data_IF_037140398861
#
_entry.id   IF_037140398861
#
_cell.length_a   1.000
_cell.length_b   1.000
_cell.length_c   1.000
_cell.angle_alpha   90.00
_cell.angle_beta   90.00
_cell.angle_gamma   90.00
#
_symmetry.space_group_name_H-M   'P 1'
#
loop_
_entity.id
_entity.type
_entity.pdbx_description
1 polymer ?
#
# COMPACT_ATOMS: atom_id res chain seq x y z
N UNK A 1 16.42 -4.52 -14.12
CA UNK A 1 15.91 -5.42 -13.56
C UNK A 1 14.09 -4.65 -13.97
N UNK A 2 13.65 -4.98 -14.93
CA UNK A 2 12.27 -4.38 -15.18
C UNK A 2 11.64 -5.78 -14.46
N UNK A 3 11.17 -5.66 -13.29
CA UNK A 3 10.17 -6.92 -12.40
C UNK A 3 9.20 -6.29 -12.76
N UNK A 4 8.31 -6.89 -14.40
CA UNK A 4 6.58 -6.45 -14.27
C UNK A 4 6.12 -7.43 -13.05
N UNK A 5 6.06 -7.09 -11.75
CA UNK A 5 5.69 -7.95 -11.10
C UNK A 5 3.81 -7.64 -10.96
N UNK A 6 3.30 -8.88 -11.36
CA UNK A 6 1.92 -8.83 -11.03
C UNK A 6 2.02 -9.18 -8.99
N UNK A 7 2.74 -7.98 -8.95
CA UNK A 7 3.27 -8.15 -7.33
C UNK A 7 2.09 -8.64 -6.22
N UNK A 8 0.62 -8.85 -6.66
CA UNK A 8 -0.26 -9.29 -6.70
C UNK A 8 -0.71 -10.24 -6.00
N UNK A 9 -0.02 -11.53 -6.92
CA UNK A 9 0.26 -12.87 -7.01
C UNK A 9 0.95 -13.09 -5.71
N UNK A 10 2.29 -12.77 -5.66
CA UNK A 10 3.18 -13.09 -4.94
C UNK A 10 2.16 -12.63 -3.53
N UNK A 11 2.15 -11.41 -2.89
CA UNK A 11 1.44 -10.90 -1.31
C UNK A 11 0.08 -11.91 -1.42
N UNK A 12 -0.39 -12.47 -2.73
CA UNK A 12 -2.33 -12.96 -2.77
C UNK A 12 -1.64 -14.41 -1.67
N UNK A 13 -1.11 -14.99 -2.16
CA UNK A 13 -0.77 -16.10 -1.35
C UNK A 13 -0.47 -16.40 -0.22
N UNK A 14 0.93 -15.50 0.64
CA UNK A 14 1.04 -15.61 1.78
C UNK A 14 -0.03 -14.74 3.09
N UNK A 15 -0.63 -13.64 1.92
CA UNK A 15 -1.74 -13.02 2.48
C UNK A 15 -2.76 -13.89 3.03
N UNK A 16 -3.38 -14.66 2.21
CA UNK A 16 -4.48 -15.03 2.24
C UNK A 16 -4.51 -16.06 3.60
N UNK A 17 -3.43 -17.13 4.02
CA UNK A 17 -3.04 -18.04 4.74
C UNK A 17 -2.99 -17.02 6.28
N UNK A 18 -2.57 -16.18 6.00
CA UNK A 18 -1.76 -15.41 7.43
C UNK A 18 -2.83 -14.72 7.89
N UNK A 19 -3.82 -13.99 7.09
CA UNK A 19 -4.83 -13.61 7.20
C UNK A 19 -6.03 -13.81 8.01
N UNK A 20 -6.36 -15.71 7.94
CA UNK A 20 -7.42 -16.26 8.73
C UNK A 20 -7.07 -16.62 9.33
N UNK A 21 -5.86 -16.78 9.45
CA UNK A 21 -5.59 -17.14 11.23
C UNK A 21 -4.91 -16.22 12.09
N UNK A 22 -4.45 -15.57 11.95
CA UNK A 22 -4.27 -14.05 12.52
C UNK A 22 -5.57 -12.77 12.61
N UNK A 23 -6.49 -12.78 12.31
CA UNK A 23 -7.91 -12.28 12.33
C UNK A 23 -8.45 -12.86 13.49
N UNK A 24 -8.53 -14.56 13.58
CA UNK A 24 -8.82 -15.14 14.72
C UNK A 24 -8.31 -15.12 16.50
N UNK A 25 -6.78 -14.65 16.35
CA UNK A 25 -6.21 -14.04 17.07
C UNK A 25 -5.99 -12.69 17.91
N UNK A 26 -6.44 -11.98 16.78
CA UNK A 26 -6.99 -10.56 17.85
C UNK A 26 -7.89 -10.53 18.18
N UNK A 27 -8.12 -11.00 19.62
CA UNK A 27 -9.57 -10.77 20.19
C UNK A 27 -9.28 -9.46 20.48
N UNK A 28 -10.50 -8.70 20.52
CA UNK A 28 -9.99 -7.05 20.89
C UNK A 28 -10.42 -7.55 22.40
N UNK A 29 -8.83 -7.32 23.03
CA UNK A 29 -9.09 -7.54 24.80
C UNK A 29 -9.04 -5.92 25.18
N UNK A 30 -10.48 -5.82 25.20
CA UNK A 30 -10.61 -4.09 25.68
C UNK A 30 -10.62 -4.38 26.82
N UNK A 31 -10.73 -4.88 28.07
CA UNK A 31 -10.52 -5.03 29.27
C UNK A 31 -8.87 -4.15 29.52
N UNK A 32 -7.57 -4.50 28.80
CA UNK A 32 -6.46 -4.12 28.81
C UNK A 32 -6.59 -2.24 28.76
N UNK A 33 -7.25 -1.87 27.94
CA UNK A 33 -7.20 -0.49 27.27
C UNK A 33 -8.01 0.34 27.90
N UNK A 34 -8.00 -0.12 29.36
CA UNK A 34 -8.78 0.99 30.57
C UNK A 34 -10.16 2.01 29.82
N UNK A 35 -9.58 3.20 29.92
CA UNK A 35 -10.77 4.14 29.90
C UNK A 35 -11.09 4.07 28.25
N UNK A 36 -9.96 4.00 27.37
CA UNK A 36 -10.34 3.82 26.32
C UNK A 36 -11.03 2.95 25.40
N UNK A 37 -10.86 1.60 26.05
CA UNK A 37 -11.83 0.28 26.13
C UNK A 37 -13.72 0.61 26.04
N UNK A 38 -13.29 1.57 26.84
CA UNK A 38 -14.79 1.87 27.45
C UNK A 38 -15.68 2.87 26.48
N UNK A 39 -14.60 4.07 26.07
CA UNK A 39 -15.00 5.10 24.87
C UNK A 39 -15.42 4.76 23.29
N UNK A 40 -14.38 3.15 23.37
CA UNK A 40 -14.86 2.51 22.04
C UNK A 40 -16.35 1.64 22.72
N UNK A 41 -16.50 1.60 23.31
CA UNK A 41 -18.12 0.88 23.38
C UNK A 41 -19.20 2.27 23.72
N UNK A 42 -19.16 2.80 24.29
CA UNK A 42 -19.44 3.76 24.27
C UNK A 42 -19.94 4.71 22.47
N UNK A 43 -18.74 5.00 22.15
CA UNK A 43 -18.62 5.70 20.58
C UNK A 43 -19.39 4.16 19.49
N UNK A 44 -19.41 3.10 19.59
CA UNK A 44 -20.03 2.21 18.99
C UNK A 44 -21.56 1.33 19.34
N UNK A 45 -21.74 2.14 20.47
CA UNK A 45 -23.10 1.95 21.53
C UNK A 45 -23.57 0.32 21.08
N UNK A 46 -22.36 -0.68 21.95
CA UNK A 46 -22.46 -2.05 21.88
C UNK A 46 -21.85 -2.78 22.98
N UNK A 47 -21.97 -3.90 23.88
CA UNK A 47 -21.22 -4.33 24.59
C UNK A 47 -19.95 -4.95 24.01
N UNK A 48 -18.61 -5.40 24.44
CA UNK A 48 -17.44 -5.86 24.36
C UNK A 48 -18.05 -7.52 23.33
N UNK A 49 -18.85 -8.22 23.51
CA UNK A 49 -19.02 -9.32 23.05
C UNK A 49 -19.84 -9.23 22.15
N UNK A 50 -20.51 -7.85 21.76
CA UNK A 50 -21.73 -7.81 20.41
C UNK A 50 -20.66 -7.25 19.25
N UNK A 51 -18.67 -6.60 19.28
CA UNK A 51 -18.11 -6.34 18.85
C UNK A 51 -17.80 -7.21 17.88
N UNK A 52 -17.16 -6.91 16.58
CA UNK A 52 -16.44 -7.46 15.43
C UNK A 52 -15.04 -6.66 14.86
N UNK A 53 -13.91 -6.99 14.96
CA UNK A 53 -12.98 -6.58 14.31
C UNK A 53 -12.89 -7.29 13.08
N UNK A 54 -12.50 -6.42 11.92
CA UNK A 54 -12.03 -6.88 11.04
C UNK A 54 -10.74 -6.76 10.40
N UNK A 55 -9.42 -7.14 9.63
CA UNK A 55 -8.20 -5.95 9.41
C UNK A 55 -7.27 -6.84 8.23
N UNK A 56 -6.68 -5.85 8.12
CA UNK A 56 -5.55 -6.65 7.12
C UNK A 56 -3.63 -6.02 8.33
N UNK A 57 -2.69 -6.75 7.23
CA UNK A 57 -1.23 -6.22 7.21
C UNK A 57 -1.08 -6.19 6.25
N UNK A 58 0.04 -4.36 5.89
CA UNK A 58 0.60 -4.11 4.27
C UNK A 58 1.84 -3.54 4.90
N UNK A 59 2.92 -3.63 4.21
CA UNK A 59 3.90 -2.72 3.81
C UNK A 59 3.92 -1.85 4.37
N UNK A 60 5.02 -0.60 5.14
CA UNK A 60 4.65 0.18 5.45
C UNK A 60 4.55 1.50 4.74
N UNK A 61 5.36 0.97 3.39
CA UNK A 61 4.81 1.71 2.13
C UNK A 61 3.43 2.25 1.69
N UNK A 62 2.63 1.01 2.24
CA UNK A 62 1.09 1.23 2.10
C UNK A 62 0.57 2.37 2.43
N UNK A 63 1.12 2.81 3.71
CA UNK A 63 0.23 4.00 4.50
C UNK A 63 -0.59 4.82 3.84
N UNK A 64 0.33 5.66 2.63
CA UNK A 64 -0.60 6.40 1.44
C UNK A 64 -1.56 5.55 1.16
N UNK A 65 -1.05 4.57 0.62
CA UNK A 65 -2.99 3.83 -0.27
C UNK A 65 -3.65 3.32 1.03
N UNK A 66 -3.48 3.34 1.95
CA UNK A 66 -4.96 2.72 3.03
C UNK A 66 -5.79 4.12 3.11
N UNK A 67 -4.73 5.14 3.23
CA UNK A 67 -5.36 6.40 3.70
C UNK A 67 -6.32 6.62 2.39
N UNK A 68 -5.71 6.51 0.90
CA UNK A 68 -6.55 7.13 -0.23
C UNK A 68 -7.54 6.32 -0.52
N UNK A 69 -7.18 4.94 -0.21
CA UNK A 69 -8.21 3.59 -0.50
C UNK A 69 -10.01 4.58 0.17
N UNK A 70 -9.29 4.15 1.57
CA UNK A 70 -10.18 5.11 2.81
C UNK A 70 -11.14 6.01 2.11
N UNK A 71 -10.51 6.93 1.73
CA UNK A 71 -11.10 8.16 0.91
C UNK A 71 -12.18 7.90 0.07
N UNK A 72 -11.69 7.35 -1.30
CA UNK A 72 -11.77 6.66 -2.56
C UNK A 72 -13.10 5.53 -2.09
N UNK A 73 -13.30 4.89 -1.39
CA UNK A 73 -14.43 3.68 -0.87
C UNK A 73 -15.00 3.86 -0.17
N UNK A 74 -14.80 4.78 0.72
CA UNK A 74 -15.90 5.29 1.70
C UNK A 74 -15.83 7.21 1.99
N UNK A 75 -16.47 7.56 1.23
CA UNK A 75 -16.50 9.12 0.79
C UNK A 75 -17.57 9.69 1.82
N UNK A 76 -18.24 9.24 2.28
CA UNK A 76 -19.80 8.98 2.75
C UNK A 76 -19.17 8.97 4.27
N UNK A 77 -18.21 8.29 4.93
CA UNK A 77 -17.58 8.20 6.05
C UNK A 77 -17.02 9.42 6.62
N UNK A 78 -17.62 9.93 7.72
CA UNK A 78 -17.86 11.45 8.66
C UNK A 78 -17.10 10.74 9.32
N UNK A 79 -15.77 12.23 9.61
CA UNK A 79 -15.00 11.66 10.27
C UNK A 79 -14.89 12.49 11.53
N UNK A 80 -15.71 11.92 12.71
CA UNK A 80 -16.20 12.33 14.19
C UNK A 80 -14.56 13.03 14.89
N UNK A 81 -14.04 12.38 14.79
CA UNK A 81 -12.66 12.34 15.57
C UNK A 81 -11.32 11.26 15.28
N UNK A 82 -9.79 11.80 15.84
CA UNK A 82 -8.91 10.68 15.87
C UNK A 82 -8.58 11.13 17.62
N UNK A 83 -7.94 9.97 17.57
CA UNK A 83 -7.70 9.17 18.94
C UNK A 83 -6.12 8.31 19.01
N UNK A 84 -5.31 8.74 19.98
CA UNK A 84 -3.88 7.65 19.65
C UNK A 84 -4.12 6.64 19.82
N UNK A 85 -3.05 5.37 20.49
CA UNK A 85 -3.25 4.52 20.65
C UNK A 85 -2.92 3.96 22.14
N UNK A 86 -3.20 3.26 22.80
CA UNK A 86 -3.12 3.61 24.43
C UNK A 86 -2.07 1.86 24.77
N UNK A 87 -1.52 2.44 25.54
CA UNK A 87 -0.73 1.71 26.75
C UNK A 87 -1.35 2.14 27.59
N UNK A 88 -0.88 0.60 28.63
CA UNK A 88 -2.08 0.39 29.90
C UNK A 88 -2.34 1.62 30.48
N UNK A 89 -2.07 2.94 30.45
CA UNK A 89 -2.37 3.75 31.44
C UNK A 89 -2.73 5.11 31.07
N UNK A 90 -1.80 5.61 29.66
CA UNK A 90 -2.03 7.19 29.14
C UNK A 90 -2.73 7.08 28.04
N UNK A 91 -3.37 7.74 27.55
CA UNK A 91 -4.22 8.34 25.72
C UNK A 91 -3.14 8.93 25.15
N UNK A 92 -2.33 8.36 24.39
CA UNK A 92 -1.59 8.88 23.37
C UNK A 92 -2.20 9.66 22.15
N UNK A 93 -1.60 10.92 21.89
CA UNK A 93 -1.90 11.81 20.61
C UNK A 93 -1.14 10.53 19.10
N UNK A 94 -2.37 10.26 18.32
CA UNK A 94 -2.25 9.81 16.83
C UNK A 94 -1.06 10.12 16.52
N UNK A 95 -0.10 9.73 16.18
CA UNK A 95 1.19 9.43 15.71
C UNK A 95 1.14 9.29 14.46
N UNK A 96 1.53 10.87 13.36
CA UNK A 96 1.77 10.65 11.81
C UNK A 96 2.72 10.43 11.41
N UNK A 97 2.99 9.97 10.22
CA UNK A 97 4.39 9.49 9.73
C UNK A 97 4.10 10.86 8.31
N UNK A 98 5.19 11.57 8.06
CA UNK A 98 5.22 12.20 6.85
C UNK A 98 5.71 11.33 5.88
N UNK A 99 5.34 10.71 4.70
CA UNK A 99 5.55 10.20 3.59
C UNK A 99 5.46 10.99 2.17
N UNK A 100 6.59 11.08 1.38
CA UNK A 100 6.75 11.35 0.07
C UNK A 100 5.61 10.63 -1.13
N UNK A 101 4.74 11.21 -1.39
CA UNK A 101 3.39 10.81 -2.15
C UNK A 101 3.79 11.19 -3.77
N UNK A 102 4.74 11.75 -3.83
CA UNK A 102 4.98 12.28 -5.50
C UNK A 102 6.75 12.96 -5.35
N UNK A 103 7.52 13.08 -5.79
CA UNK A 103 9.05 13.54 -6.19
C UNK A 103 8.28 15.15 -5.38
N UNK A 104 9.07 15.37 -4.28
CA UNK A 104 9.14 16.81 -3.74
C UNK A 104 7.82 16.61 -2.48
N UNK A 105 6.71 16.24 -2.98
CA UNK A 105 4.98 16.04 -2.50
C UNK A 105 5.35 15.42 -1.09
N UNK A 106 5.26 15.73 -0.33
CA UNK A 106 5.14 15.09 1.53
C UNK A 106 3.31 15.10 1.81
N UNK A 107 2.58 14.73 2.50
CA UNK A 107 2.28 14.56 3.21
C UNK A 107 1.96 13.92 4.62
N UNK A 108 1.44 13.98 5.44
CA UNK A 108 1.00 13.24 7.20
C UNK A 108 -0.27 12.61 6.93
N UNK A 109 0.24 11.06 7.47
CA UNK A 109 -0.71 10.54 7.49
C UNK A 109 -0.57 9.48 8.84
N UNK A 110 -1.73 9.24 9.64
CA UNK A 110 -1.96 8.11 10.98
C UNK A 110 -1.58 7.11 10.72
N UNK A 111 -0.31 7.05 11.21
CA UNK A 111 0.28 5.55 11.57
C UNK A 111 0.27 4.52 12.27
N UNK A 112 -0.19 5.24 13.19
CA UNK A 112 -0.57 4.69 14.90
C UNK A 112 -1.57 5.34 15.40
N UNK A 113 -2.83 5.08 15.84
CA UNK A 113 -3.89 5.30 16.48
C UNK A 113 -5.72 4.88 15.93
N UNK A 114 -6.23 5.95 16.18
CA UNK A 114 -7.48 5.27 15.68
C UNK A 114 -8.33 6.48 15.12
N UNK A 115 -9.03 6.08 14.08
CA UNK A 115 -10.13 6.94 13.49
C UNK A 115 -11.32 6.94 13.80
N UNK A 116 -12.41 7.51 14.11
CA UNK A 116 -13.94 7.57 14.61
C UNK A 116 -14.79 8.32 13.63
N UNK A 117 -15.44 6.60 13.09
CA UNK A 117 -16.51 7.60 11.66
C UNK A 117 -17.95 7.45 12.01
N UNK A 118 -18.89 8.15 12.00
CA UNK A 118 -20.03 7.93 11.80
C UNK A 118 -20.46 8.01 10.39
N UNK A 119 -21.19 7.05 9.89
CA UNK A 119 -22.16 6.51 8.42
C UNK A 119 -23.15 7.38 8.18
N UNK A 120 -23.57 7.87 7.01
CA UNK A 120 -25.48 7.95 6.72
C UNK A 120 -26.52 7.66 7.42
N UNK A 121 -26.17 6.48 7.83
CA UNK A 121 -27.27 5.29 8.38
C UNK A 121 -27.25 5.31 9.80
N UNK A 122 -25.99 6.37 10.38
CA UNK A 122 -26.12 6.20 11.73
C UNK A 122 -25.59 5.40 11.90
N UNK A 123 -24.87 4.11 11.82
CA UNK A 123 -23.93 3.31 12.14
C UNK A 123 -22.37 4.13 12.40
N UNK A 124 -21.76 3.21 13.11
CA UNK A 124 -20.17 3.47 13.31
C UNK A 124 -19.64 2.68 13.41
N UNK A 125 -18.07 2.95 12.96
CA UNK A 125 -17.01 2.56 12.80
C UNK A 125 -15.90 2.95 13.35
N UNK A 126 -14.70 2.19 14.11
CA UNK A 126 -13.19 2.58 14.38
C UNK A 126 -12.57 1.88 13.33
N UNK A 127 -11.62 2.71 12.54
CA UNK A 127 -10.54 2.35 12.14
C UNK A 127 -9.46 2.13 12.85
N UNK A 128 -8.56 1.35 13.55
CA UNK A 128 -7.25 1.89 13.76
C UNK A 128 -6.17 1.12 12.91
N UNK A 129 -5.13 2.22 12.99
CA UNK A 129 -3.72 1.89 12.12
C UNK A 129 -2.87 1.61 13.26
N UNK A 130 -1.79 0.64 13.52
CA UNK A 130 -0.87 0.35 14.06
C UNK A 130 -0.06 -0.11 13.24
N UNK A 131 1.47 0.08 13.78
CA UNK A 131 2.87 -0.60 13.44
C UNK A 131 3.21 -1.51 14.24
N UNK A 132 3.98 -2.63 13.91
CA UNK A 132 4.41 -3.54 14.16
C UNK A 132 5.93 -3.37 13.76
N UNK A 133 7.13 -3.50 15.13
CA UNK A 133 7.95 -3.15 14.69
C UNK A 133 8.66 -4.32 15.41
N UNK A 134 7.64 -5.59 15.72
CA UNK A 134 8.73 -6.65 16.38
C UNK A 134 9.01 -7.72 15.40
N UNK A 135 9.10 -7.53 14.23
CA UNK A 135 9.64 -7.79 13.11
C UNK A 135 10.52 -7.52 11.80
N UNK A 136 11.61 -8.25 11.58
CA UNK A 136 12.47 -7.75 10.82
C UNK A 136 11.92 -6.89 9.29
N UNK A 137 10.91 -6.85 9.21
CA UNK A 137 9.73 -6.50 7.95
C UNK A 137 9.15 -5.60 9.17
N UNK A 138 9.00 -4.08 8.63
CA UNK A 138 8.54 -3.02 9.43
C UNK A 138 6.38 -3.28 8.73
N UNK A 139 5.34 -3.69 9.56
CA UNK A 139 4.40 -3.74 8.72
C UNK A 139 3.26 -3.01 9.22
N UNK A 140 2.60 -2.25 8.45
CA UNK A 140 1.14 -1.03 8.99
C UNK A 140 0.17 -2.37 9.21
N UNK A 141 -0.14 -2.44 10.51
CA UNK A 141 -1.53 -2.81 10.57
C UNK A 141 -2.79 -2.26 10.27
N UNK A 142 -4.09 -2.36 10.18
CA UNK A 142 -5.20 -1.60 9.49
C UNK A 142 -6.20 -2.65 9.70
N UNK A 143 -6.89 -2.19 10.57
CA UNK A 143 -8.50 -2.85 10.95
C UNK A 143 -9.65 -2.04 11.32
N UNK A 144 -11.02 -2.43 11.09
CA UNK A 144 -12.04 -1.48 11.29
C UNK A 144 -12.88 -2.77 12.38
N UNK A 145 -13.35 -1.77 13.47
CA UNK A 145 -14.47 -2.46 14.51
C UNK A 145 -16.01 -2.16 14.46
N UNK A 146 -16.78 -2.23 14.87
CA UNK A 146 -17.92 -2.05 14.75
C UNK A 146 -19.06 -3.07 15.30
N UNK A 147 -20.42 -3.04 15.21
CA UNK A 147 -21.00 -3.82 15.66
C UNK A 147 -21.26 -4.99 15.00
N UNK A 148 -21.03 -6.42 15.97
CA UNK A 148 -20.84 -7.76 15.13
C UNK A 148 -22.48 -7.90 14.56
N UNK A 149 -23.62 -7.23 14.14
CA UNK A 149 -24.56 -7.62 13.17
C UNK A 149 -23.83 -7.13 12.00
N UNK A 150 -23.20 -5.90 11.62
CA UNK A 150 -22.93 -5.75 10.48
C UNK A 150 -21.57 -6.67 10.42
N UNK A 151 -21.31 -7.42 10.49
CA UNK A 151 -20.15 -8.55 10.14
C UNK A 151 -19.61 -8.54 8.61
N UNK A 152 -20.85 -9.03 8.02
CA UNK A 152 -21.10 -9.15 6.41
C UNK A 152 -20.42 -8.40 5.93
N UNK A 153 -21.22 -6.87 6.02
CA UNK A 153 -20.73 -5.47 5.80
C UNK A 153 -19.16 -4.97 5.35
N UNK A 154 -18.74 -5.65 6.76
CA UNK A 154 -17.73 -5.10 7.20
C UNK A 154 -16.40 -5.47 6.37
N UNK A 155 -16.69 -6.76 6.36
CA UNK A 155 -16.08 -8.02 5.67
C UNK A 155 -15.96 -7.32 3.93
N UNK A 156 -16.93 -6.98 3.18
CA UNK A 156 -17.40 -6.51 2.09
C UNK A 156 -16.55 -4.92 1.94
N UNK A 157 -16.82 -3.96 3.20
CA UNK A 157 -15.97 -2.71 3.20
C UNK A 157 -14.48 -3.27 3.14
N UNK A 158 -14.16 -4.03 3.69
CA UNK A 158 -12.41 -4.46 3.67
C UNK A 158 -11.85 -4.90 1.91
N UNK A 159 -13.04 -6.12 1.76
CA UNK A 159 -12.87 -6.61 0.21
C UNK A 159 -12.63 -5.32 -0.55
N UNK A 160 -13.45 -4.45 -0.71
CA UNK A 160 -13.80 -2.94 -1.89
C UNK A 160 -12.28 -2.54 -1.70
N UNK A 161 -11.91 -2.10 -0.05
CA UNK A 161 -10.92 -1.31 -0.36
C UNK A 161 -9.73 -2.07 -0.52
N UNK A 162 -9.79 -3.37 -0.83
CA UNK A 162 -8.22 -4.26 -0.49
C UNK A 162 -8.50 -4.32 -2.63
N UNK A 163 -9.80 -4.53 -3.58
CA UNK A 163 -9.62 -4.39 -4.59
C UNK A 163 -9.39 -2.92 -5.40
N UNK A 164 -9.51 -1.73 -4.72
CA UNK A 164 -9.24 -0.45 -4.94
C UNK A 164 -7.89 -0.38 -5.06
N UNK A 165 -7.22 -0.90 -3.71
CA UNK A 165 -5.31 -0.66 -3.91
C UNK A 165 -4.78 -1.14 -4.62
N UNK A 166 -5.82 -2.61 -4.92
CA UNK A 166 -4.58 -3.13 -6.42
C UNK A 166 -4.72 -2.39 -7.49
N UNK A 167 -5.95 -1.55 -8.30
CA UNK A 167 -6.24 -1.05 -9.47
C UNK A 167 -5.66 0.75 -9.17
N UNK A 168 -5.00 1.00 -7.80
CA UNK A 168 -4.77 2.34 -7.77
C UNK A 168 -3.77 2.84 -6.75
N UNK A 169 -2.74 1.96 -7.17
CA UNK A 169 -1.62 2.76 -6.17
C UNK A 169 -1.14 3.63 -6.23
N UNK A 170 -0.87 4.69 -5.30
CA UNK A 170 0.31 5.56 -5.36
C UNK A 170 1.66 5.20 -6.24
N UNK A 171 2.05 4.59 -6.35
CA UNK A 171 3.30 4.00 -6.48
C UNK A 171 3.08 3.98 -8.04
N UNK A 172 2.40 3.54 -8.57
CA UNK A 172 2.10 3.44 -10.28
C UNK A 172 2.71 3.93 -11.08
N UNK A 173 3.72 3.63 -11.82
CA UNK A 173 4.30 4.55 -12.47
C UNK A 173 5.68 5.53 -11.92
N UNK A 174 5.87 5.29 -10.71
CA UNK A 174 6.94 5.70 -9.93
C UNK A 174 8.02 4.78 -10.71
N UNK A 175 9.11 5.34 -9.88
CA UNK A 175 10.47 4.71 -10.02
C UNK A 175 10.95 4.86 -8.31
N UNK A 176 11.25 3.10 -7.85
CA UNK A 176 10.82 2.73 -6.32
C UNK A 176 11.95 2.07 -5.95
N UNK A 177 12.66 2.79 -4.82
CA UNK A 177 13.55 0.98 -4.39
C UNK A 177 12.79 -0.06 -3.80
N UNK A 178 13.57 -1.09 -3.24
CA UNK A 178 12.59 -1.96 -2.62
C UNK A 178 11.76 -1.61 -1.45
N UNK A 179 12.62 -1.08 -0.81
CA UNK A 179 11.46 -0.33 0.50
C UNK A 179 10.19 0.86 -0.06
N UNK A 180 9.89 0.85 -1.27
CA UNK A 180 9.00 2.24 -1.39
C UNK A 180 9.31 3.43 -1.51
N UNK A 181 10.67 3.98 -0.91
CA UNK A 181 11.29 5.09 -1.18
C UNK A 181 11.24 5.63 -3.09
N UNK A 182 10.92 6.65 -3.00
CA UNK A 182 11.01 7.28 -4.59
C UNK A 182 12.38 7.67 -5.05
N UNK A 183 12.59 7.53 -6.11
CA UNK A 183 14.29 8.16 -6.31
C UNK A 183 13.98 9.28 -7.12
N UNK A 184 14.79 10.23 -6.35
CA UNK A 184 14.93 11.22 -6.66
C UNK A 184 14.95 11.58 -8.52
N UNK A 185 14.05 13.15 -8.15
CA UNK A 185 14.39 13.46 -9.75
C UNK A 185 15.86 13.11 -10.37
N UNK A 186 16.80 13.67 -9.59
CA UNK A 186 18.07 14.24 -10.42
C UNK A 186 18.66 12.78 -10.57
N UNK A 187 18.23 11.54 -9.97
CA UNK A 187 18.75 9.79 -10.24
C UNK A 187 18.08 9.63 -11.90
N UNK A 188 17.21 9.99 -12.39
CA UNK A 188 16.68 9.66 -13.90
C UNK A 188 17.71 10.38 -14.92
N UNK A 189 17.14 10.04 -16.20
CA UNK A 189 18.19 10.29 -17.07
C UNK A 189 17.20 10.59 -18.42
N UNK A 190 17.34 10.69 -19.44
CA UNK A 190 16.68 10.99 -20.85
C UNK A 190 17.51 10.05 -21.44
N UNK A 191 16.97 9.74 -22.91
CA UNK A 191 17.78 9.49 -24.03
C UNK A 191 18.90 10.16 -24.52
N UNK A 192 19.24 11.48 -24.49
CA UNK A 192 19.87 12.45 -24.72
C UNK A 192 20.68 12.69 -23.86
N UNK A 193 21.25 11.89 -22.63
CA UNK A 193 22.40 11.36 -21.38
C UNK A 193 22.56 10.66 -22.29
N UNK A 194 22.23 9.57 -23.04
CA UNK A 194 22.98 8.26 -23.10
C UNK A 194 23.46 8.47 -24.83
N UNK A 195 24.52 8.09 -25.01
CA UNK A 195 25.31 7.64 -26.34
C UNK A 195 25.32 6.37 -26.81
N UNK A 196 24.20 6.28 -27.71
CA UNK A 196 23.65 4.82 -28.05
C UNK A 196 23.68 5.04 -29.78
N UNK A 197 23.95 4.09 -30.19
CA UNK A 197 23.57 3.50 -31.83
C UNK A 197 22.48 3.48 -31.79
N UNK A 198 21.13 4.34 -32.82
CA UNK A 198 19.47 4.21 -33.00
C UNK A 198 19.05 2.75 -33.10
N UNK A 199 20.43 1.87 -33.22
CA UNK A 199 19.39 0.52 -33.66
C UNK A 199 19.74 -0.49 -32.58
N UNK A 200 20.20 -0.19 -31.12
CA UNK A 200 20.45 0.11 -30.21
C UNK A 200 19.16 0.44 -29.36
N UNK A 201 19.28 1.45 -29.47
CA UNK A 201 17.92 2.44 -28.45
C UNK A 201 16.46 1.70 -28.75
N UNK A 202 16.32 1.40 -30.32
CA UNK A 202 15.27 0.96 -31.04
C UNK A 202 14.88 -0.51 -30.10
N UNK A 203 16.18 -1.22 -30.14
CA UNK A 203 16.11 -2.40 -29.69
C UNK A 203 15.69 -2.48 -28.43
N UNK A 204 16.02 -1.70 -27.42
CA UNK A 204 15.50 -1.26 -25.90
C UNK A 204 14.32 -0.93 -25.87
N UNK A 205 13.90 0.10 -26.56
CA UNK A 205 12.36 0.68 -26.57
C UNK A 205 11.45 -0.63 -27.01
N UNK A 206 11.51 -1.13 -28.03
CA UNK A 206 11.03 -2.21 -28.81
C UNK A 206 10.78 -3.32 -27.24
N UNK A 207 12.02 -3.66 -26.67
CA UNK A 207 11.78 -4.91 -25.80
C UNK A 207 11.81 -4.75 -23.98
N UNK A 208 11.07 -2.77 -24.00
CA UNK A 208 10.84 -2.43 -23.11
C UNK A 208 9.68 -1.80 -22.99
N UNK A 209 9.34 -0.66 -23.49
CA UNK A 209 8.13 0.12 -23.94
C UNK A 209 7.10 -0.43 -24.68
N UNK A 210 7.34 -0.97 -25.73
CA UNK A 210 6.77 -1.48 -26.62
C UNK A 210 6.42 -2.87 -26.54
N UNK A 211 6.68 -3.91 -25.54
CA UNK A 211 6.28 -5.21 -24.95
C UNK A 211 5.24 -4.61 -23.85
N UNK A 212 5.45 -3.71 -23.22
CA UNK A 212 4.57 -3.31 -22.31
C UNK A 212 3.13 -2.54 -22.74
N UNK A 213 3.12 -1.91 -23.48
CA UNK A 213 1.82 -1.53 -24.39
C UNK A 213 1.55 -2.79 -25.33
N UNK A 214 1.96 -3.92 -25.37
CA UNK A 214 0.67 -4.71 -25.71
C UNK A 214 0.68 -6.09 -24.72
N UNK A 215 0.14 -5.13 -23.39
CA UNK A 215 0.34 -6.35 -22.57
C UNK A 215 -1.30 -7.16 -23.06
N UNK A 216 -2.57 -6.45 -22.98
CA UNK A 216 -3.73 -6.83 -23.17
C UNK A 216 -3.60 -7.95 -24.31
N UNK A 217 -2.79 -7.88 -25.42
CA UNK A 217 -2.60 -8.76 -26.46
C UNK A 217 -2.01 -10.09 -26.09
N UNK A 218 -0.51 -9.99 -25.41
CA UNK A 218 -0.15 -11.12 -24.38
C UNK A 218 -1.01 -11.88 -23.59
N UNK A 219 -2.52 -11.12 -22.44
CA UNK A 219 -3.03 -11.81 -21.90
C UNK A 219 -4.19 -12.46 -22.24
N UNK A 220 -4.70 -11.66 -23.40
CA UNK A 220 -5.16 -12.80 -24.47
C UNK A 220 -4.74 -13.86 -25.24
N UNK A 221 -3.88 -13.95 -26.02
CA UNK A 221 -2.71 -15.19 -26.44
C UNK A 221 -2.19 -15.72 -25.49
N UNK A 222 -2.71 -15.67 -23.72
CA UNK A 222 -2.28 -16.41 -22.59
C UNK A 222 -0.54 -16.50 -23.13
N UNK A 223 0.56 -15.46 -23.17
CA UNK A 223 1.68 -15.37 -23.12
C UNK A 223 2.16 -14.99 -22.10
N UNK A 224 3.39 -15.45 -21.54
CA UNK A 224 4.17 -15.08 -20.46
C UNK A 224 4.57 -13.41 -20.73
N UNK A 225 4.43 -12.33 -19.96
CA UNK A 225 4.86 -11.01 -19.97
C UNK A 225 6.20 -10.89 -19.45
N UNK A 226 6.92 -11.44 -19.36
CA UNK A 226 8.14 -11.49 -18.64
C UNK A 226 9.44 -11.53 -19.96
N UNK A 227 10.04 -10.64 -19.69
CA UNK A 227 11.23 -10.47 -20.35
C UNK A 227 13.06 -10.01 -19.62
N UNK A 228 14.04 -10.62 -19.52
CA UNK A 228 14.72 -10.36 -19.39
C UNK A 228 15.53 -9.48 -20.44
N UNK A 229 16.54 -8.51 -19.57
CA UNK A 229 17.35 -7.71 -20.96
C UNK A 229 19.03 -7.71 -20.03
N UNK A 230 19.66 -8.44 -20.88
CA UNK A 230 21.37 -8.19 -20.44
C UNK A 230 22.08 -7.43 -21.06
N UNK A 231 22.09 -6.08 -20.24
CA UNK A 231 22.99 -4.98 -20.79
C UNK A 231 24.65 -5.62 -20.52
N UNK A 232 25.43 -6.24 -21.64
CA UNK A 232 27.08 -6.30 -21.36
C UNK A 232 27.72 -5.11 -22.53
N UNK A 233 28.97 -5.15 -21.26
CA UNK A 233 29.66 -4.17 -22.02
C UNK A 233 30.81 -3.94 -21.33
N UNK A 234 32.05 -2.90 -21.55
CA UNK A 234 33.07 -2.16 -20.54
C UNK A 234 32.29 -1.30 -19.22
N UNK A 235 33.62 -1.26 -18.40
CA UNK A 235 32.77 -0.04 -17.80
C UNK A 235 32.35 1.05 -18.27
N UNK A 236 31.68 1.92 -17.45
CA UNK A 236 31.40 3.08 -18.23
C UNK A 236 31.14 3.68 -19.52
N UNK A 237 30.44 2.89 -20.06
CA UNK A 237 29.28 2.72 -21.38
C UNK A 237 27.83 2.58 -21.50
N UNK A 238 27.43 3.57 -20.09
CA UNK A 238 26.04 4.09 -19.89
C UNK A 238 25.04 3.29 -19.61
N UNK A 239 25.38 1.44 -19.28
CA UNK A 239 24.48 0.39 -18.93
C UNK A 239 23.27 1.28 -17.32
N UNK A 240 23.68 1.55 -16.55
CA UNK A 240 23.02 1.81 -15.18
C UNK A 240 22.42 3.02 -15.99
N UNK A 241 23.12 3.72 -16.95
CA UNK A 241 22.25 5.34 -17.55
C UNK A 241 20.73 4.27 -18.66
N UNK A 242 21.08 3.81 -18.89
CA UNK A 242 19.83 3.37 -19.70
C UNK A 242 18.71 2.51 -18.35
N UNK A 243 19.01 2.35 -17.33
CA UNK A 243 18.22 1.99 -16.75
C UNK A 243 17.54 3.08 -15.55
N UNK A 244 18.17 3.76 -15.69
CA UNK A 244 17.98 5.20 -15.46
C UNK A 244 16.70 6.14 -16.12
N UNK A 245 17.17 6.04 -17.73
CA UNK A 245 16.21 6.45 -19.00
C UNK A 245 14.73 6.09 -18.60
N UNK A 246 15.11 4.79 -18.52
CA UNK A 246 13.36 3.58 -18.57
C UNK A 246 12.63 4.17 -17.24
N UNK A 247 13.27 4.44 -16.16
CA UNK A 247 12.82 4.70 -14.94
C UNK A 247 11.92 5.93 -15.60
N UNK A 248 12.61 7.00 -15.80
CA UNK A 248 12.11 8.24 -15.89
C UNK A 248 10.63 8.13 -17.31
N UNK A 249 10.76 7.04 -17.80
CA UNK A 249 9.28 7.32 -19.10
C UNK A 249 8.16 6.78 -18.15
N UNK A 250 7.51 6.67 -17.02
CA UNK A 250 6.52 6.23 -16.30
C UNK A 250 5.56 5.43 -16.96
N UNK A 251 6.22 4.37 -17.62
CA UNK A 251 5.44 3.66 -18.28
C UNK A 251 4.48 2.39 -17.52
N UNK A 252 5.72 2.35 -16.19
CA UNK A 252 5.24 1.36 -15.67
C UNK A 252 6.15 1.55 -14.02
N UNK A 253 5.67 1.18 -13.01
CA UNK A 253 6.49 1.05 -11.59
C UNK A 253 7.90 0.55 -11.99
N UNK A 254 8.76 1.18 -11.80
CA UNK A 254 10.52 0.79 -11.77
C UNK A 254 11.18 0.73 -10.66
N UNK A 255 11.48 -0.91 -10.40
CA UNK A 255 12.10 -1.53 -9.17
C UNK A 255 13.77 -1.33 -9.68
N UNK A 256 14.09 -0.59 -8.66
CA UNK A 256 15.95 -0.01 -8.60
C UNK A 256 16.49 -1.05 -7.52
N UNK A 257 17.21 -2.08 -7.86
CA UNK A 257 17.40 -3.17 -6.83
C UNK A 257 19.42 -2.72 -7.12
N UNK A 258 19.90 -2.03 -6.13
CA UNK A 258 21.60 -2.09 -6.19
C UNK A 258 22.30 -3.36 -5.01
#
# INVERSE_FOLDING_TARGET
MIVNANRTDYLSRSFREATLQEIQRCQLDLRRNGPFGTEILEFIGAGESELVKVGSQHPLYDLPHLHHAMAACFPDWILSREAGSMSHEEVWLPIHRRVEIKPGTHKDYVCRGSRFYQLPDGTRRIVFFSEDSHCREEYQGFSIVAKRTVKQSLEAELEQLHRWMKSHHYLSGQAIRPNGTLLPQSALATWNDVALPVEIREILERNTVGLLGLRNVFQQLSVPQKRGILLYGPPGTGKTMIGKVLASLNVATFLYVS
#
